data_IF_646952842352
#
_entry.id   IF_646952842352
#
_cell.length_a   1.000
_cell.length_b   1.000
_cell.length_c   1.000
_cell.angle_alpha   90.00
_cell.angle_beta   90.00
_cell.angle_gamma   90.00
#
_symmetry.space_group_name_H-M   'P 1'
#
loop_
_entity.id
_entity.type
_entity.pdbx_description
1 polymer ?
#
# COMPACT_ATOMS: atom_id res chain seq x y z
N UNK A 1 -62.52 15.28 -5.17
CA UNK A 1 -62.31 14.93 -3.23
C UNK A 1 -61.23 13.63 -3.26
N UNK A 2 -60.23 14.00 -2.07
CA UNK A 2 -59.32 13.20 -1.34
C UNK A 2 -58.10 13.19 -1.82
N UNK A 3 -57.42 14.30 -1.62
CA UNK A 3 -56.61 14.13 -0.82
C UNK A 3 -55.24 13.41 -0.67
N UNK A 4 -54.18 13.92 -0.76
CA UNK A 4 -53.04 13.43 0.49
C UNK A 4 -52.03 12.49 0.42
N UNK A 5 -50.61 12.11 -0.30
CA UNK A 5 -49.42 13.23 -0.09
C UNK A 5 -48.31 12.76 -0.91
N UNK A 6 -47.36 13.75 -1.76
CA UNK A 6 -46.21 13.40 -1.75
C UNK A 6 -45.39 12.46 -0.74
N UNK A 7 -44.87 11.68 -0.80
CA UNK A 7 -43.50 11.10 -0.50
C UNK A 7 -42.74 10.46 -1.07
N UNK A 8 -41.51 11.48 -0.91
CA UNK A 8 -40.15 11.24 -0.85
C UNK A 8 -39.36 10.76 -1.57
N UNK A 9 -38.72 11.62 -2.80
CA UNK A 9 -37.47 11.94 -3.40
C UNK A 9 -36.55 10.95 -2.86
N UNK A 10 -35.03 10.39 -3.87
CA UNK A 10 -33.52 9.50 -3.64
C UNK A 10 -33.75 8.25 -3.69
N UNK A 11 -33.47 7.69 -4.86
CA UNK A 11 -32.51 6.48 -5.26
C UNK A 11 -31.28 6.68 -5.88
N UNK A 12 -30.74 8.44 -5.42
CA UNK A 12 -29.44 8.55 -5.46
C UNK A 12 -28.31 7.37 -5.41
N UNK A 13 -27.63 6.94 -6.55
CA UNK A 13 -26.35 6.58 -6.10
C UNK A 13 -25.86 5.81 -4.73
N UNK A 14 -25.92 4.48 -4.85
CA UNK A 14 -25.64 3.40 -3.58
C UNK A 14 -24.18 3.52 -4.10
N UNK A 15 -23.30 4.30 -3.88
CA UNK A 15 -21.96 4.33 -4.05
C UNK A 15 -21.49 3.37 -3.23
N UNK A 16 -20.75 2.37 -3.76
CA UNK A 16 -20.21 1.17 -2.81
C UNK A 16 -19.23 1.26 -1.44
N UNK A 17 -20.36 1.50 -0.58
CA UNK A 17 -19.72 1.72 0.67
C UNK A 17 -18.72 0.46 1.19
N UNK A 18 -17.74 1.00 0.39
CA UNK A 18 -16.03 0.24 0.86
C UNK A 18 -16.12 0.62 2.29
N UNK A 19 -16.78 -0.52 2.69
CA UNK A 19 -16.74 -0.50 4.65
C UNK A 19 -15.25 0.31 5.30
N UNK A 20 -15.84 1.63 6.08
CA UNK A 20 -14.63 2.81 6.38
C UNK A 20 -14.01 2.16 7.41
N UNK A 21 -14.52 0.77 8.54
CA UNK A 21 -14.21 0.49 9.36
C UNK A 21 -13.10 -0.32 8.88
N UNK A 22 -12.43 -1.16 7.74
CA UNK A 22 -11.22 -2.26 7.44
C UNK A 22 -10.02 -1.48 6.94
N UNK A 23 -10.10 -0.01 6.57
CA UNK A 23 -8.90 0.44 5.95
C UNK A 23 -8.00 0.90 7.79
N UNK A 24 -7.98 -0.82 7.79
CA UNK A 24 -7.04 -1.16 9.24
C UNK A 24 -5.35 0.01 8.37
N UNK A 25 -5.12 0.93 8.71
CA UNK A 25 -4.13 1.83 8.01
C UNK A 25 -3.07 0.83 7.13
N UNK A 26 -3.72 0.81 6.11
CA UNK A 26 -2.44 -0.08 5.13
C UNK A 26 -1.40 0.82 5.24
N UNK A 27 -0.32 0.71 4.61
CA UNK A 27 1.04 1.12 4.41
C UNK A 27 1.93 0.97 3.24
N UNK A 28 1.38 1.74 2.43
CA UNK A 28 2.28 1.56 0.79
C UNK A 28 3.60 2.33 0.90
N UNK A 29 4.07 1.82 0.34
CA UNK A 29 5.56 2.34 0.35
C UNK A 29 5.36 3.19 -1.45
N UNK A 30 5.91 4.62 -1.43
CA UNK A 30 5.95 5.27 -2.40
C UNK A 30 6.49 4.80 -3.50
N UNK A 31 7.31 4.26 -3.70
CA UNK A 31 8.68 3.96 -4.63
C UNK A 31 7.90 3.07 -5.34
N UNK A 32 7.80 1.94 -4.65
CA UNK A 32 7.73 0.71 -5.37
C UNK A 32 5.84 -0.30 -5.40
N UNK A 33 5.61 0.89 -4.72
CA UNK A 33 3.81 0.28 -4.58
C UNK A 33 3.61 -0.77 -3.80
N UNK A 34 3.88 -1.25 -2.71
CA UNK A 34 3.83 -2.43 -2.37
C UNK A 34 3.10 -2.08 -1.18
N UNK A 35 2.12 -2.79 -0.79
CA UNK A 35 0.95 -2.88 0.34
C UNK A 35 1.33 -3.56 1.51
N UNK A 36 1.49 -2.88 2.75
CA UNK A 36 1.58 -3.68 3.85
C UNK A 36 0.70 -3.11 4.68
N UNK A 37 0.06 -4.77 5.99
CA UNK A 37 -1.05 -4.75 6.36
C UNK A 37 -0.22 -4.35 8.20
N UNK A 38 1.29 -4.59 8.07
CA UNK A 38 2.06 -3.87 9.36
C UNK A 38 2.76 -3.04 9.41
N UNK A 39 2.62 -2.26 10.30
CA UNK A 39 3.54 -1.28 10.44
C UNK A 39 5.11 -1.37 10.36
N UNK A 40 5.51 -2.00 11.23
CA UNK A 40 7.07 -2.98 11.78
C UNK A 40 7.56 -3.79 10.04
N UNK A 41 6.56 -4.47 9.77
CA UNK A 41 7.11 -4.52 8.05
C UNK A 41 7.71 -3.78 6.72
N UNK A 42 6.73 -2.16 7.16
CA UNK A 42 6.83 -1.40 6.33
C UNK A 42 7.81 -0.68 7.01
N UNK A 43 8.16 -0.45 7.82
CA UNK A 43 9.44 0.90 8.42
C UNK A 43 10.77 -0.48 7.99
N UNK A 44 10.59 -1.71 8.19
CA UNK A 44 11.60 -2.75 7.72
C UNK A 44 12.16 -2.36 6.47
N UNK A 45 11.21 -2.57 5.35
CA UNK A 45 11.27 -2.06 3.95
C UNK A 45 11.70 -1.40 3.40
N UNK A 46 11.17 -0.16 4.50
CA UNK A 46 12.07 1.33 3.99
C UNK A 46 13.31 1.76 4.04
N UNK A 47 13.75 0.58 4.74
CA UNK A 47 15.63 0.30 5.11
C UNK A 47 16.29 0.05 4.24
N UNK A 48 15.63 -1.03 3.30
CA UNK A 48 16.26 -1.57 2.26
C UNK A 48 16.57 -0.93 0.96
N UNK A 49 15.47 0.32 0.99
CA UNK A 49 16.23 1.17 -0.28
C UNK A 49 17.05 1.75 0.16
N UNK A 50 18.21 2.35 -0.74
CA UNK A 50 19.65 2.91 -0.56
C UNK A 50 18.94 4.45 -0.66
N UNK A 51 18.13 4.73 -1.13
CA UNK A 51 17.66 6.18 -1.03
C UNK A 51 16.67 6.62 -2.12
N UNK A 52 16.19 7.55 -1.82
CA UNK A 52 14.64 8.10 -3.02
C UNK A 52 14.94 8.16 -4.33
N UNK A 53 16.19 8.55 -4.38
CA UNK A 53 16.49 8.72 -6.17
C UNK A 53 17.01 7.45 -6.76
N UNK A 54 17.23 5.97 -6.08
CA UNK A 54 17.94 4.81 -6.48
C UNK A 54 17.14 3.79 -5.31
N UNK A 55 15.75 3.70 -5.49
CA UNK A 55 15.36 3.36 -4.54
C UNK A 55 15.44 1.45 -5.07
N UNK A 56 16.05 1.12 -6.30
CA UNK A 56 15.73 -0.38 -6.58
C UNK A 56 17.20 -0.76 -6.18
N UNK A 57 18.28 0.08 -5.63
CA UNK A 57 19.67 -0.26 -4.77
C UNK A 57 19.27 -0.92 -3.66
N UNK A 58 19.80 -2.11 -3.14
CA UNK A 58 19.84 -2.76 -1.89
C UNK A 58 20.70 -1.37 -0.77
N UNK A 59 20.07 -1.43 0.57
CA UNK A 59 20.95 -0.53 0.99
C UNK A 59 21.60 -1.30 2.15
N UNK A 60 21.51 -2.55 1.91
CA UNK A 60 22.23 -3.24 2.66
C UNK A 60 23.52 -4.08 1.57
N UNK A 61 23.29 -4.80 0.72
CA UNK A 61 24.87 -5.13 -0.26
C UNK A 61 24.54 -4.36 -1.41
N UNK A 62 24.12 -3.28 -1.88
CA UNK A 62 24.37 -1.72 -2.98
C UNK A 62 24.28 -2.40 -4.10
N UNK A 63 23.73 -3.60 -4.40
CA UNK A 63 23.03 -4.19 -5.72
C UNK A 63 22.02 -3.49 -6.07
N UNK A 64 22.26 -2.83 -8.21
CA UNK A 64 20.86 -2.29 -8.01
C UNK A 64 20.29 -3.46 -9.34
N UNK A 65 18.60 -3.22 -8.68
CA UNK A 65 17.68 -4.03 -9.57
C UNK A 65 17.22 -2.78 -10.54
N UNK A 66 16.59 -3.48 -11.55
CA UNK A 66 16.20 -3.01 -12.93
C UNK A 66 15.31 -2.35 -12.41
N UNK A 67 13.77 -3.30 -11.67
CA UNK A 67 12.99 -2.52 -11.50
C UNK A 67 12.24 -3.40 -9.89
N UNK A 68 10.86 -2.63 -9.68
CA UNK A 68 10.42 -3.06 -8.14
C UNK A 68 10.42 -4.95 -8.07
N UNK A 69 9.93 -5.57 -9.36
CA UNK A 69 9.80 -6.70 -8.65
C UNK A 69 11.14 -7.43 -8.58
N UNK A 70 12.10 -7.43 -9.84
CA UNK A 70 14.04 -8.19 -8.90
C UNK A 70 13.98 -7.54 -7.60
N UNK A 71 13.83 -6.33 -7.57
CA UNK A 71 14.04 -5.70 -5.94
C UNK A 71 13.20 -6.59 -4.65
N UNK A 72 12.46 -7.16 -5.63
CA UNK A 72 11.34 -7.42 -3.98
C UNK A 72 11.69 -9.06 -3.92
N UNK A 73 12.09 -9.61 -5.33
CA UNK A 73 12.94 -11.02 -5.20
C UNK A 73 13.84 -11.22 -4.50
N UNK A 74 14.65 -10.20 -4.76
CA UNK A 74 16.42 -9.86 -4.11
C UNK A 74 15.95 -9.54 -2.63
N UNK A 75 14.85 -8.69 -2.34
CA UNK A 75 15.62 -8.60 -0.56
C UNK A 75 14.36 -9.77 0.00
N UNK A 76 13.56 -10.32 -0.80
CA UNK A 76 12.64 -11.39 -0.33
C UNK A 76 13.80 -12.78 0.12
N UNK A 77 14.47 -13.12 -0.81
CA UNK A 77 15.53 -14.22 -0.90
C UNK A 77 16.61 -14.11 -0.28
N UNK A 78 17.15 -12.89 -0.51
CA UNK A 78 18.31 -12.70 -0.22
C UNK A 78 17.84 -12.45 1.42
N UNK A 79 19.01 -13.26 2.69
CA UNK A 79 18.66 -13.52 3.93
C UNK A 79 19.91 -12.37 4.61
N UNK A 80 19.60 -11.29 3.89
CA UNK A 80 20.19 -10.06 4.37
C UNK A 80 20.43 -10.13 6.17
N UNK A 81 21.31 -10.47 6.56
CA UNK A 81 21.91 -10.64 8.50
C UNK A 81 21.33 -9.30 8.73
N UNK A 82 20.48 -9.45 9.56
CA UNK A 82 20.55 -8.03 10.11
C UNK A 82 21.12 -7.95 11.25
N UNK A 83 22.84 -7.81 11.25
CA UNK A 83 23.74 -7.73 11.92
C UNK A 83 23.82 -6.34 12.74
#
# INVERSE_FOLDING_TARGET
>A
NDEHSNEFINRHDQQTQVDECQIKRLFECFHCEIIFKDFAMYCTHKQLHYSPDNPFRCAQCGEQKANKYDFFVHVAQQAHELT
#
